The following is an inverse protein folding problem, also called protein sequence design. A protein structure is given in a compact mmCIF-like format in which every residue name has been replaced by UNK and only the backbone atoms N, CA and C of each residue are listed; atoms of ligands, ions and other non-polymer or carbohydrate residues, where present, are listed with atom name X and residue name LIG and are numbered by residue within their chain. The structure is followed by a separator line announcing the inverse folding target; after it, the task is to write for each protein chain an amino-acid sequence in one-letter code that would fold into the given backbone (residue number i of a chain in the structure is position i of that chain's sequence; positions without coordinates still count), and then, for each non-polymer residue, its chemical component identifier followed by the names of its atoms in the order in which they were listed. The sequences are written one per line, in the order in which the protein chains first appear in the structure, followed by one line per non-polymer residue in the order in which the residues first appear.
data_IF_869810759185
#
_entry.id   IF_869810759185
#
_cell.length_a   1.000
_cell.length_b   1.000
_cell.length_c   1.000
_cell.angle_alpha   90.00
_cell.angle_beta   90.00
_cell.angle_gamma   90.00
#
_symmetry.space_group_name_H-M   'P 1'
#
loop_
_entity.id
_entity.type
_entity.pdbx_description
1 polymer ?
#
# COMPACT_ATOMS: atom_id res chain seq x y z
N UNK A 1 3.33 10.40 28.90
CA UNK A 1 2.43 8.91 29.76
C UNK A 1 2.77 8.26 28.81
N UNK A 2 3.37 7.19 29.00
CA UNK A 2 4.62 6.20 29.02
C UNK A 2 3.02 4.74 28.47
N UNK A 3 2.99 4.00 27.88
CA UNK A 3 2.26 2.61 27.52
C UNK A 3 3.40 1.49 27.39
N UNK A 4 3.00 0.68 28.13
CA UNK A 4 4.77 -0.64 28.15
C UNK A 4 3.81 -1.34 27.38
N UNK A 5 5.18 -2.24 26.48
CA UNK A 5 4.66 -3.47 25.99
C UNK A 5 4.57 -4.70 27.16
N UNK A 6 3.35 -5.34 26.74
CA UNK A 6 3.57 -6.69 26.77
C UNK A 6 3.69 -7.53 26.31
N UNK A 7 4.67 -8.65 26.10
CA UNK A 7 5.57 -9.84 25.27
C UNK A 7 4.23 -11.19 26.26
N UNK A 8 4.33 -11.75 25.31
CA UNK A 8 3.86 -13.01 26.69
C UNK A 8 4.24 -14.30 25.65
N UNK A 9 4.87 -15.31 26.78
CA UNK A 9 5.98 -16.45 26.72
C UNK A 9 5.23 -17.50 26.21
N UNK A 10 5.82 -18.22 25.33
CA UNK A 10 5.94 -19.57 24.70
C UNK A 10 4.92 -20.91 25.41
N UNK A 11 5.13 -21.88 24.45
CA UNK A 11 4.27 -23.19 24.72
C UNK A 11 5.24 -24.10 23.86
N UNK A 12 5.97 -25.27 24.32
CA UNK A 12 6.69 -25.87 23.29
C UNK A 12 5.68 -27.71 23.73
N UNK A 13 5.38 -28.03 23.06
CA UNK A 13 5.19 -29.27 22.88
C UNK A 13 5.58 -30.62 21.72
N UNK A 14 6.63 -31.30 21.43
CA UNK A 14 6.63 -32.33 21.20
C UNK A 14 5.64 -33.38 21.40
N UNK A 15 5.38 -34.63 20.54
CA UNK A 15 5.50 -35.00 19.07
C UNK A 15 4.81 -36.41 19.21
N UNK A 16 4.11 -37.11 18.53
CA UNK A 16 3.52 -37.69 18.16
C UNK A 16 3.47 -38.75 16.34
N UNK A 17 4.20 -39.39 16.04
CA UNK A 17 3.98 -39.69 14.43
C UNK A 17 2.90 -40.82 14.13
N UNK A 18 2.05 -40.65 13.36
CA UNK A 18 1.81 -42.17 12.78
C UNK A 18 1.51 -41.95 11.06
N UNK A 19 2.14 -42.46 10.16
CA UNK A 19 2.36 -42.36 9.13
C UNK A 19 0.71 -43.08 8.61
N UNK A 20 0.37 -42.17 7.62
CA UNK A 20 -1.33 -42.72 6.79
C UNK A 20 -0.92 -42.16 5.36
N UNK A 21 -0.59 -43.22 4.23
CA UNK A 21 -0.41 -43.13 3.13
C UNK A 21 -1.35 -42.27 2.31
N UNK A 22 -1.21 -41.14 1.59
CA UNK A 22 -2.38 -40.89 0.53
C UNK A 22 -1.43 -40.52 -0.91
N UNK A 23 -1.47 -40.91 -1.56
CA UNK A 23 -1.03 -40.44 -3.10
C UNK A 23 -2.08 -39.22 -3.55
N UNK A 24 -1.80 -38.12 -3.24
CA UNK A 24 -2.32 -36.92 -4.15
C UNK A 24 -1.20 -36.85 -5.34
N UNK A 25 -2.01 -36.76 -6.37
CA UNK A 25 -1.47 -36.19 -7.52
C UNK A 25 -1.07 -34.89 -7.78
N UNK A 26 0.23 -34.30 -7.40
CA UNK A 26 -0.06 -32.85 -7.55
C UNK A 26 -0.19 -32.45 -8.76
N UNK A 27 -1.28 -31.85 -9.37
CA UNK A 27 -1.67 -30.84 -10.45
C UNK A 27 -0.28 -29.98 -10.05
N UNK A 28 0.91 -30.27 -10.99
CA UNK A 28 1.64 -28.94 -11.52
C UNK A 28 0.81 -27.78 -11.55
N UNK A 29 0.33 -26.82 -10.72
CA UNK A 29 0.03 -25.45 -10.72
C UNK A 29 1.17 -24.63 -10.97
N UNK A 30 1.55 -24.49 -11.86
CA UNK A 30 2.81 -23.82 -12.45
C UNK A 30 2.66 -22.25 -12.32
N UNK A 31 4.00 -22.36 -10.95
CA UNK A 31 4.28 -21.04 -10.58
C UNK A 31 4.67 -20.38 -11.73
N UNK A 32 4.14 -19.15 -12.56
CA UNK A 32 4.82 -18.49 -13.50
C UNK A 32 5.86 -17.89 -12.71
N UNK A 33 7.28 -18.21 -13.43
CA UNK A 33 8.37 -17.63 -12.57
C UNK A 33 7.98 -16.61 -12.37
N UNK A 34 8.24 -15.74 -11.47
CA UNK A 34 8.60 -14.34 -11.19
C UNK A 34 9.28 -13.59 -12.27
N UNK A 35 8.59 -13.01 -13.41
CA UNK A 35 9.63 -12.30 -14.41
C UNK A 35 10.16 -12.21 -13.70
N UNK A 36 11.73 -11.98 -13.87
CA UNK A 36 12.71 -11.01 -13.52
C UNK A 36 12.65 -9.72 -13.66
N UNK A 37 12.56 -9.14 -12.69
CA UNK A 37 12.10 -7.46 -12.70
C UNK A 37 13.48 -7.13 -13.33
N UNK A 38 12.94 -6.12 -14.74
CA UNK A 38 13.80 -5.71 -15.29
C UNK A 38 14.78 -4.33 -14.42
N UNK A 39 15.71 -4.67 -14.04
CA UNK A 39 16.51 -3.89 -13.33
C UNK A 39 16.72 -2.62 -13.84
N UNK A 40 16.18 -2.29 -14.98
CA UNK A 40 16.34 -0.76 -15.84
C UNK A 40 15.13 -0.09 -15.44
N UNK A 41 13.92 -0.67 -15.11
CA UNK A 41 12.86 0.22 -14.29
C UNK A 41 13.19 -0.09 -12.86
N UNK A 42 14.32 0.49 -11.88
CA UNK A 42 14.40 0.66 -10.83
C UNK A 42 13.86 1.74 -10.46
N UNK A 43 12.65 2.30 -10.70
CA UNK A 43 12.19 3.45 -10.05
C UNK A 43 12.42 3.49 -8.19
N UNK A 44 13.42 4.98 -8.00
CA UNK A 44 13.82 5.58 -6.97
C UNK A 44 12.37 6.06 -6.21
N UNK A 45 11.38 5.82 -5.18
CA UNK A 45 10.82 7.15 -4.92
C UNK A 45 10.31 7.11 -3.48
N UNK A 46 10.35 8.23 -3.28
CA UNK A 46 10.48 8.85 -1.83
C UNK A 46 8.86 9.04 -1.32
N UNK A 47 8.36 8.11 -0.14
CA UNK A 47 7.11 8.02 0.53
C UNK A 47 6.74 9.06 1.16
N UNK A 48 5.81 9.96 0.92
CA UNK A 48 5.51 11.20 1.73
C UNK A 48 3.78 11.29 1.79
N UNK A 49 3.46 11.07 3.26
CA UNK A 49 2.15 11.38 3.55
C UNK A 49 1.75 12.37 4.12
N UNK A 50 0.58 12.87 3.22
CA UNK A 50 0.17 13.92 3.55
C UNK A 50 -1.41 14.10 4.53
N UNK A 51 -1.54 14.85 5.38
CA UNK A 51 -2.95 14.44 6.13
C UNK A 51 -3.45 16.10 6.12
N UNK A 52 -4.76 15.75 5.66
CA UNK A 52 -5.64 16.98 5.52
C UNK A 52 -6.91 16.74 6.36
N UNK A 53 -7.16 17.83 7.52
CA UNK A 53 -8.33 17.75 8.30
C UNK A 53 -9.51 18.43 7.69
N UNK A 54 -10.89 18.04 7.66
CA UNK A 54 -11.87 18.65 7.36
C UNK A 54 -13.12 18.44 8.32
N UNK A 55 -14.43 18.99 8.28
CA UNK A 55 -15.29 19.04 9.48
C UNK A 55 -16.11 17.65 9.13
N UNK A 56 -15.96 16.86 8.33
CA UNK A 56 -16.35 15.77 8.59
C UNK A 56 -15.48 14.42 8.57
N UNK A 57 -13.90 14.36 8.76
CA UNK A 57 -12.82 13.56 8.88
C UNK A 57 -11.40 13.85 8.31
N UNK A 58 -10.70 12.70 8.28
CA UNK A 58 -9.65 13.44 7.77
C UNK A 58 -9.53 12.83 6.20
N UNK A 59 -8.55 13.24 5.40
CA UNK A 59 -8.14 12.37 4.20
C UNK A 59 -6.34 12.02 4.62
N UNK A 60 -5.70 11.30 4.33
CA UNK A 60 -4.69 10.58 3.96
C UNK A 60 -4.46 10.89 2.08
N UNK A 61 -3.56 11.88 1.67
CA UNK A 61 -2.93 11.77 0.53
C UNK A 61 -1.83 10.82 0.34
N UNK A 62 -1.31 9.73 -0.47
CA UNK A 62 -0.02 8.75 -0.31
C UNK A 62 0.31 9.32 -1.27
N UNK A 63 1.53 10.49 -1.36
CA UNK A 63 2.29 10.78 -2.55
C UNK A 63 3.78 10.26 -2.79
N UNK A 64 4.32 10.45 -3.51
CA UNK A 64 5.93 10.14 -3.73
C UNK A 64 6.46 10.91 -4.75
N UNK A 65 7.69 11.71 -4.64
CA UNK A 65 8.57 11.64 -4.92
C UNK A 65 9.64 10.96 -6.13
N UNK A 66 9.37 11.32 -7.05
CA UNK A 66 9.93 10.11 -8.20
C UNK A 66 11.75 11.31 -8.22
N UNK A 67 12.08 10.07 -7.45
CA UNK A 67 14.11 10.66 -7.00
C UNK A 67 14.59 10.21 -8.96
N UNK A 68 15.03 11.77 -8.74
CA UNK A 68 16.02 11.43 -10.40
C UNK A 68 14.49 11.95 -11.92
N UNK A 69 13.54 11.82 -11.69
CA UNK A 69 12.47 12.32 -12.37
C UNK A 69 12.02 13.46 -11.65
N UNK A 70 12.26 14.53 -10.88
CA UNK A 70 12.29 15.63 -10.64
C UNK A 70 10.79 15.87 -10.42
N UNK A 71 9.93 15.25 -9.81
CA UNK A 71 8.68 15.68 -9.45
C UNK A 71 7.70 14.70 -8.51
N UNK A 72 6.47 15.35 -7.68
CA UNK A 72 5.86 14.45 -7.10
C UNK A 72 4.48 13.95 -7.59
N UNK A 73 3.91 13.10 -7.07
CA UNK A 73 2.35 12.18 -7.68
C UNK A 73 1.98 11.87 -6.64
N UNK A 74 0.32 11.79 -6.60
CA UNK A 74 -0.55 11.51 -5.61
C UNK A 74 -0.62 10.10 -6.25
N UNK A 75 -0.76 9.23 -5.75
CA UNK A 75 -1.11 7.74 -5.63
C UNK A 75 -2.74 7.08 -5.62
N UNK A 76 -2.85 7.77 -4.02
CA UNK A 76 -4.19 7.83 -3.16
C UNK A 76 -4.67 8.67 -2.82
N UNK A 77 -5.90 8.60 -2.21
CA UNK A 77 -6.48 9.73 -1.22
C UNK A 77 -7.62 8.79 -0.73
N UNK A 78 -6.98 8.37 0.35
CA UNK A 78 -8.07 7.58 1.58
C UNK A 78 -8.82 8.37 2.24
N UNK A 79 -9.99 8.72 2.23
CA UNK A 79 -11.13 9.61 3.27
C UNK A 79 -11.68 8.75 4.70
N UNK A 80 -11.51 9.17 5.25
CA UNK A 80 -11.66 8.84 6.83
C UNK A 80 -12.01 9.01 7.99
N UNK A 81 -13.75 9.26 7.87
CA UNK A 81 -14.32 9.05 9.07
C UNK A 81 -14.49 8.46 9.94
N UNK A 82 -14.87 8.61 11.32
CA UNK A 82 -15.06 8.34 12.52
C UNK A 82 -15.64 6.59 12.48
N UNK A 83 -16.41 6.42 12.17
CA UNK A 83 -16.99 5.49 11.30
C UNK A 83 -16.11 4.14 10.61
N UNK A 84 -15.39 4.63 10.16
CA UNK A 84 -14.59 4.06 8.70
C UNK A 84 -13.40 3.49 9.19
N UNK A 85 -12.61 4.23 10.49
CA UNK A 85 -11.81 3.52 11.13
C UNK A 85 -10.76 2.49 11.18
N UNK A 86 -11.87 1.18 11.57
CA UNK A 86 -11.37 -0.19 11.56
C UNK A 86 -11.20 -0.34 10.31
N UNK A 87 -12.33 -0.64 9.54
CA UNK A 87 -12.33 -0.59 7.99
C UNK A 87 -10.69 -0.14 7.17
N UNK A 88 -10.94 0.79 7.43
CA UNK A 88 -9.36 1.91 6.69
C UNK A 88 -8.23 1.17 7.49
N UNK A 89 -8.15 1.13 8.49
CA UNK A 89 -6.71 0.53 9.22
C UNK A 89 -6.66 -1.02 8.50
N UNK A 90 -7.91 -2.15 8.53
CA UNK A 90 -7.68 -3.43 7.80
C UNK A 90 -6.82 -3.33 6.01
N UNK A 91 -7.15 -2.61 5.36
CA UNK A 91 -6.99 -2.57 3.73
C UNK A 91 -6.16 -1.84 3.20
N UNK A 92 -6.07 -0.51 4.23
CA UNK A 92 -5.42 0.86 3.21
C UNK A 92 -3.69 0.58 2.82
N UNK A 93 -3.33 -0.35 3.74
CA UNK A 93 -2.10 -0.31 3.39
C UNK A 93 -1.61 -1.88 2.16
N UNK A 94 -2.64 -2.82 2.18
CA UNK A 94 -2.96 -3.52 0.95
C UNK A 94 -3.05 -2.85 -0.03
N UNK A 95 -4.26 -1.97 -0.13
CA UNK A 95 -4.54 -1.31 -1.60
C UNK A 95 -3.64 -0.22 -1.82
N UNK A 96 -2.69 0.05 -1.26
CA UNK A 96 -1.68 1.16 -1.33
C UNK A 96 -1.00 0.24 -2.25
N UNK A 97 0.08 -0.95 -1.74
CA UNK A 97 0.84 -1.74 -2.35
C UNK A 97 0.41 -2.26 -3.62
N UNK A 98 -1.11 -2.80 -3.56
CA UNK A 98 -1.20 -3.11 -4.62
C UNK A 98 -1.34 -2.39 -5.61
N UNK A 99 -1.79 -1.05 -5.42
CA UNK A 99 -1.59 -0.12 -6.57
C UNK A 99 -0.10 0.00 -6.89
N UNK A 100 0.52 0.50 -5.80
CA UNK A 100 2.19 0.44 -6.36
C UNK A 100 2.82 -0.33 -7.15
N UNK A 101 2.11 -1.49 -7.24
CA UNK A 101 2.84 -2.90 -7.89
C UNK A 101 2.06 -3.13 -9.48
N UNK A 102 1.08 -2.51 -9.11
CA UNK A 102 0.21 -2.17 -10.78
C UNK A 102 0.85 -1.22 -11.42
N UNK A 103 0.93 -0.08 -11.22
CA UNK A 103 1.56 0.93 -12.02
C UNK A 103 2.39 1.94 -11.70
N UNK A 104 3.28 2.97 -12.17
CA UNK A 104 4.43 3.88 -11.24
C UNK A 104 3.06 4.61 -11.19
N UNK A 105 3.71 5.17 -10.08
CA UNK A 105 3.09 6.54 -9.76
C UNK A 105 2.57 7.54 -10.56
N UNK A 106 4.28 7.91 -11.41
CA UNK A 106 4.55 9.14 -12.45
C UNK A 106 3.80 8.63 -13.61
N UNK A 107 3.47 7.87 -14.05
CA UNK A 107 2.12 7.14 -15.35
C UNK A 107 0.49 7.50 -14.67
N UNK A 108 0.31 6.62 -13.35
CA UNK A 108 -0.75 7.05 -13.00
C UNK A 108 -1.71 8.49 -12.56
N UNK A 109 -0.22 9.35 -11.65
CA UNK A 109 -1.06 10.82 -11.90
C UNK A 109 -0.13 11.61 -12.19
N UNK A 110 -0.04 12.40 -13.51
CA UNK A 110 1.22 13.12 -13.85
C UNK A 110 2.12 13.82 -12.91
N UNK A 111 3.55 13.36 -12.25
CA UNK A 111 4.03 14.05 -11.53
C UNK A 111 4.16 15.94 -11.77
N UNK A 112 3.81 16.40 -10.51
CA UNK A 112 3.68 17.81 -10.52
C UNK A 112 5.23 18.77 -9.73
N UNK A 113 5.26 19.71 -9.73
CA UNK A 113 6.35 20.62 -9.23
C UNK A 113 6.70 20.11 -7.87
N UNK A 114 5.43 20.23 -7.34
CA UNK A 114 5.20 20.35 -6.14
C UNK A 114 4.10 19.72 -4.94
N UNK A 115 4.31 19.21 -3.84
CA UNK A 115 2.98 18.47 -3.13
C UNK A 115 1.54 19.01 -3.07
N UNK A 116 1.98 19.97 -2.92
CA UNK A 116 0.44 20.84 -3.22
C UNK A 116 -0.30 21.07 -4.66
N UNK A 117 -0.06 21.19 -5.60
CA UNK A 117 0.61 21.22 -6.64
C UNK A 117 -0.18 19.89 -7.16
N UNK A 118 0.54 18.78 -7.15
CA UNK A 118 0.07 17.40 -7.16
C UNK A 118 -1.39 17.02 -6.60
N UNK A 119 -1.46 17.47 -5.28
CA UNK A 119 -2.94 17.43 -4.45
C UNK A 119 -3.72 18.15 -5.23
N UNK A 120 -3.49 19.04 -5.44
CA UNK A 120 -4.42 20.58 -6.19
C UNK A 120 -4.98 19.80 -7.40
N UNK A 121 -4.08 19.02 -8.48
CA UNK A 121 -4.47 18.57 -9.72
C UNK A 121 -5.44 17.33 -9.53
N UNK A 122 -4.78 16.34 -8.85
CA UNK A 122 -5.24 15.23 -7.71
C UNK A 122 -6.99 15.20 -7.61
N UNK A 123 -7.32 16.46 -6.94
CA UNK A 123 -8.34 17.10 -6.17
C UNK A 123 -9.36 17.11 -7.57
N UNK A 124 -8.32 18.34 -8.16
CA UNK A 124 -9.83 18.78 -9.50
C UNK A 124 -9.48 17.30 -10.42
N UNK A 125 -9.29 16.41 -10.55
CA UNK A 125 -9.83 14.98 -11.18
C UNK A 125 -10.44 14.39 -11.06
N UNK A 126 -10.58 14.80 -9.31
CA UNK A 126 -11.77 12.93 -8.59
C UNK A 126 -12.58 13.91 -7.76
N UNK A 127 -13.08 15.46 -7.83
CA UNK A 127 -13.78 16.54 -7.11
C UNK A 127 -15.00 16.47 -8.27
N UNK A 128 -14.66 16.02 -9.93
CA UNK A 128 -15.93 16.29 -10.46
C UNK A 128 -17.02 15.70 -10.46
N UNK A 129 -16.83 14.38 -9.51
CA UNK A 129 -18.11 13.40 -9.22
C UNK A 129 -18.59 13.38 -8.23
N UNK A 130 -18.53 14.89 -7.21
CA UNK A 130 -19.76 15.03 -5.61
C UNK A 130 -20.84 15.84 -6.57
#
# INVERSE_FOLDING_TARGET
MFIQLLAVPVGKRRLTSTLGSLRTTAVARGTRPAEAMDPSNDELLLYTPVWRRHAGGVTLYRCFEIIGGGGFSVQSADYIRSSDIPKVCADSDRQFLELLLEESPASRSPAKPTLAEAIAAFDAEFNDEA
#
